data_IF_834661800656
#
_entry.id   IF_834661800656
#
_cell.length_a   1.000
_cell.length_b   1.000
_cell.length_c   1.000
_cell.angle_alpha   90.00
_cell.angle_beta   90.00
_cell.angle_gamma   90.00
#
_symmetry.space_group_name_H-M   'P 1'
#
loop_
_entity.id
_entity.type
_entity.pdbx_description
1 polymer ?
#
# COMPACT_ATOMS: atom_id res chain seq x y z
N UNK A 1 -6.08 26.11 -15.61
CA UNK A 1 -5.88 26.17 -14.24
C UNK A 1 -7.21 25.41 -13.90
N UNK A 2 -7.40 24.11 -13.84
CA UNK A 2 -8.47 23.03 -13.20
C UNK A 2 -8.84 23.09 -11.71
N UNK A 3 -9.85 23.91 -11.67
CA UNK A 3 -10.35 23.97 -10.16
C UNK A 3 -10.60 22.63 -9.16
N UNK A 4 -10.77 21.55 -9.51
CA UNK A 4 -11.31 20.68 -8.95
C UNK A 4 -10.89 19.36 -9.34
N UNK A 5 -9.59 19.22 -9.05
CA UNK A 5 -9.03 18.27 -8.37
C UNK A 5 -9.37 17.89 -7.20
N UNK A 6 -10.76 17.16 -6.70
CA UNK A 6 -10.87 16.18 -5.65
C UNK A 6 -9.90 15.61 -5.49
N UNK A 7 -9.42 15.73 -4.45
CA UNK A 7 -7.89 14.94 -3.27
C UNK A 7 -8.54 13.52 -3.34
N UNK A 8 -8.84 12.29 -4.09
CA UNK A 8 -8.74 11.47 -4.20
C UNK A 8 -7.79 10.89 -3.59
N UNK A 9 -7.61 10.36 -2.92
CA UNK A 9 -6.48 9.17 -3.02
C UNK A 9 -6.02 7.98 -3.90
N UNK A 10 -4.93 8.04 -4.43
CA UNK A 10 -4.99 6.95 -5.01
C UNK A 10 -4.34 5.95 -4.76
N UNK A 11 -5.16 4.86 -4.78
CA UNK A 11 -4.76 3.28 -4.66
C UNK A 11 -3.35 2.96 -5.15
N UNK A 12 -3.04 3.60 -6.06
CA UNK A 12 -1.91 3.60 -6.92
C UNK A 12 -0.86 4.34 -6.14
N UNK A 13 -0.57 5.66 -5.51
CA UNK A 13 0.01 5.83 -4.65
C UNK A 13 0.22 5.45 -3.31
N UNK A 14 -0.86 4.77 -2.85
CA UNK A 14 -0.89 4.04 -1.54
C UNK A 14 0.32 3.00 -1.67
N UNK A 15 0.14 1.83 -2.90
CA UNK A 15 0.75 0.78 -3.28
C UNK A 15 2.44 1.33 -3.28
N UNK A 16 2.71 2.28 -4.18
CA UNK A 16 3.82 2.98 -4.42
C UNK A 16 4.47 2.87 -2.94
N UNK A 17 3.73 3.70 -1.97
CA UNK A 17 4.47 3.75 -0.92
C UNK A 17 4.90 2.72 -0.37
N UNK A 18 3.63 2.03 0.22
CA UNK A 18 3.73 0.60 0.76
C UNK A 18 5.18 -0.28 0.13
N UNK A 19 5.20 0.16 -1.00
CA UNK A 19 6.44 -0.70 -1.57
C UNK A 19 7.99 -0.04 -1.23
N UNK A 20 7.85 1.09 -1.09
CA UNK A 20 9.39 1.71 -0.91
C UNK A 20 9.34 1.27 0.36
N UNK A 21 8.19 1.33 0.92
CA UNK A 21 8.77 1.26 2.80
C UNK A 21 8.83 -0.08 2.74
N UNK A 22 8.87 -0.83 2.25
CA UNK A 22 9.01 -2.63 2.25
C UNK A 22 10.70 -2.55 1.75
N UNK A 23 11.28 -1.86 0.54
CA UNK A 23 12.66 -1.70 -0.03
C UNK A 23 13.25 -1.68 1.08
N UNK A 24 12.89 -0.52 2.02
CA UNK A 24 13.54 0.32 2.78
C UNK A 24 13.90 -0.56 4.41
N UNK A 25 12.96 -1.40 4.70
CA UNK A 25 13.11 -2.79 5.63
C UNK A 25 13.65 -3.67 5.05
N UNK A 26 13.59 -4.33 3.78
CA UNK A 26 14.84 -5.21 3.24
C UNK A 26 16.48 -4.39 3.23
N UNK A 27 16.78 -3.47 3.18
CA UNK A 27 17.55 -2.59 2.97
C UNK A 27 17.97 -2.41 4.43
N UNK A 28 17.69 -2.15 5.49
CA UNK A 28 17.89 -2.15 6.81
C UNK A 28 19.53 -2.66 7.44
N UNK A 29 20.88 -2.56 7.80
CA UNK A 29 22.04 -2.77 8.31
C UNK A 29 21.46 -3.68 9.16
N UNK A 30 22.33 -5.15 9.70
CA UNK A 30 22.45 -5.95 10.59
C UNK A 30 22.72 -5.62 11.88
N UNK A 31 22.05 -5.54 12.64
CA UNK A 31 20.80 -7.03 12.88
C UNK A 31 19.55 -6.28 12.77
N UNK A 32 19.29 -5.07 11.96
CA UNK A 32 17.64 -4.77 11.67
C UNK A 32 17.02 -5.65 10.67
N UNK A 33 17.93 -6.08 9.77
CA UNK A 33 17.71 -6.94 8.33
C UNK A 33 16.95 -8.33 8.83
N UNK A 34 17.11 -8.71 9.65
CA UNK A 34 16.24 -10.12 10.35
C UNK A 34 14.96 -9.65 10.89
N UNK A 35 14.45 -8.36 10.93
CA UNK A 35 13.20 -8.14 10.91
C UNK A 35 12.19 -7.20 9.69
N UNK A 36 12.86 -7.56 8.69
CA UNK A 36 12.37 -7.40 7.36
C UNK A 36 11.55 -8.02 6.74
N UNK A 37 11.04 -9.34 6.92
CA UNK A 37 10.04 -10.10 6.73
C UNK A 37 9.12 -9.87 6.95
N UNK A 38 8.89 -9.25 8.77
CA UNK A 38 8.08 -9.35 9.82
C UNK A 38 7.20 -7.52 9.03
N UNK A 39 8.03 -6.80 8.76
CA UNK A 39 8.13 -5.94 8.74
C UNK A 39 7.20 -5.67 7.40
N UNK A 40 7.67 -6.53 5.98
CA UNK A 40 6.82 -6.64 4.66
C UNK A 40 5.49 -7.10 4.96
N UNK A 41 5.13 -8.03 5.91
CA UNK A 41 3.98 -8.68 6.29
C UNK A 41 2.93 -7.77 6.73
N UNK A 42 3.91 -7.01 7.53
CA UNK A 42 2.48 -5.78 8.22
C UNK A 42 2.47 -4.67 7.36
N UNK A 43 2.98 -4.31 6.51
CA UNK A 43 2.78 -3.29 5.20
C UNK A 43 2.28 -4.05 4.56
N UNK A 44 2.27 -5.34 3.85
CA UNK A 44 0.89 -6.38 3.38
C UNK A 44 -0.17 -5.90 3.56
N UNK A 45 -0.58 -6.00 4.86
CA UNK A 45 -1.68 -6.22 5.87
C UNK A 45 -1.91 -4.54 5.67
N UNK A 46 -1.44 -4.02 5.84
CA UNK A 46 -1.99 -2.34 5.76
C UNK A 46 -2.18 -1.90 4.23
N UNK A 47 -1.91 -2.97 3.65
CA UNK A 47 -2.12 -2.68 2.08
C UNK A 47 -3.69 -3.50 1.95
N UNK A 48 -4.05 -4.76 2.54
CA UNK A 48 -5.70 -5.61 2.10
C UNK A 48 -6.20 -4.47 2.87
N UNK A 49 -5.79 -4.02 4.16
CA UNK A 49 -6.84 -3.24 5.06
C UNK A 49 -7.28 -1.95 4.27
N UNK A 50 -6.63 -1.52 3.55
CA UNK A 50 -6.81 0.01 2.62
C UNK A 50 -7.75 -0.45 1.30
N UNK A 51 -6.73 -1.53 0.94
CA UNK A 51 -8.02 -2.73 0.22
C UNK A 51 -9.62 -2.59 -0.11
N UNK A 52 -9.56 -2.30 1.06
CA UNK A 52 -11.12 -2.54 1.87
C UNK A 52 -11.46 -1.59 2.41
N UNK A 53 -11.03 -0.47 2.09
CA UNK A 53 -11.39 0.72 2.85
C UNK A 53 -11.31 0.87 4.41
N UNK A 54 -10.69 -0.54 4.93
CA UNK A 54 -11.08 -0.30 6.38
C UNK A 54 -9.41 0.48 7.08
N UNK A 55 -9.42 1.89 7.31
CA UNK A 55 -8.73 2.95 7.63
C UNK A 55 -8.21 2.44 8.87
N UNK A 56 -9.20 2.32 9.78
CA UNK A 56 -8.88 2.06 10.97
C UNK A 56 -8.03 1.41 11.72
N UNK A 57 -8.29 0.35 10.64
CA UNK A 57 -7.07 -1.11 11.38
C UNK A 57 -6.17 -0.61 10.45
N UNK A 58 -6.06 -0.14 9.54
CA UNK A 58 -4.81 0.32 8.81
C UNK A 58 -3.89 0.82 9.78
N UNK A 59 -4.72 1.92 10.30
CA UNK A 59 -3.46 2.89 11.10
C UNK A 59 -3.39 2.19 12.42
N UNK A 60 -4.12 1.53 13.40
CA UNK A 60 -3.88 0.43 13.94
C UNK A 60 -2.07 0.01 13.84
N UNK A 61 -2.55 -0.98 12.74
CA UNK A 61 -1.27 -1.92 11.87
C UNK A 61 -0.28 -0.84 12.09
N UNK A 62 -0.27 0.28 11.58
CA UNK A 62 0.95 1.37 11.37
C UNK A 62 1.18 1.80 12.84
N UNK A 63 0.61 2.19 13.39
CA UNK A 63 0.48 3.05 15.27
C UNK A 63 1.61 1.46 15.73
N UNK A 64 1.28 0.25 15.85
CA UNK A 64 1.89 -0.94 16.20
C UNK A 64 3.31 -1.02 15.64
N UNK A 65 3.66 -1.04 14.34
CA UNK A 65 4.20 -0.66 13.93
C UNK A 65 5.60 0.26 14.04
N UNK A 66 5.05 1.59 14.25
CA UNK A 66 5.39 2.83 14.41
C UNK A 66 6.11 2.35 16.09
N UNK A 67 5.43 1.93 17.20
CA UNK A 67 6.04 1.67 18.34
C UNK A 67 6.87 0.47 18.87
N UNK A 68 7.02 -0.50 17.77
CA UNK A 68 8.41 -1.13 17.81
C UNK A 68 9.59 -0.22 17.44
N UNK A 69 9.50 0.64 16.50
CA UNK A 69 10.87 1.57 16.60
C UNK A 69 11.43 2.09 18.32
N UNK A 70 10.29 2.32 19.01
CA UNK A 70 10.92 3.20 20.19
C UNK A 70 11.63 2.22 21.16
N UNK A 71 11.29 1.23 21.13
CA UNK A 71 12.19 -0.06 21.44
C UNK A 71 13.81 -0.32 21.46
N UNK A 72 14.07 0.50 20.28
CA UNK A 72 15.45 0.61 19.45
C UNK A 72 16.33 1.73 20.37
N UNK A 73 17.15 1.83 21.53
CA UNK A 73 17.82 2.50 21.72
C UNK A 73 18.98 2.76 20.63
N UNK A 74 18.72 3.97 20.59
CA UNK A 74 20.06 4.99 19.17
C UNK A 74 20.14 4.24 18.25
N UNK A 75 18.82 4.10 17.33
CA UNK A 75 18.76 3.74 16.03
C UNK A 75 19.66 4.39 14.71
N UNK A 76 20.01 3.20 13.90
CA UNK A 76 21.19 3.72 13.03
C UNK A 76 20.22 4.85 11.59
N UNK A 77 20.74 5.18 11.27
CA UNK A 77 20.25 6.46 10.00
C UNK A 77 19.39 5.93 9.25
N UNK A 78 19.33 4.26 8.86
CA UNK A 78 18.32 3.89 7.89
C UNK A 78 17.14 3.40 8.71
N UNK A 79 16.89 3.30 10.03
CA UNK A 79 16.08 2.69 10.87
C UNK A 79 15.20 4.30 11.16
N UNK A 80 16.15 5.29 11.26
CA UNK A 80 15.59 6.77 11.37
C UNK A 80 14.59 6.95 10.65
N UNK A 81 15.41 6.56 9.36
CA UNK A 81 14.48 7.06 7.81
C UNK A 81 13.38 6.21 7.68
N UNK A 82 13.69 5.05 7.72
CA UNK A 82 12.28 4.47 7.71
C UNK A 82 11.21 4.71 8.78
N UNK A 83 11.63 4.80 9.87
CA UNK A 83 10.54 5.18 10.85
C UNK A 83 9.71 7.05 10.50
N UNK A 84 10.33 7.86 10.11
CA UNK A 84 10.16 8.91 9.80
C UNK A 84 9.02 8.75 8.02
N UNK A 85 9.80 7.46 7.51
CA UNK A 85 8.74 7.46 5.97
C UNK A 85 7.23 6.74 6.71
N UNK A 86 7.44 5.98 7.45
CA UNK A 86 6.04 5.30 8.12
C UNK A 86 4.97 6.34 8.18
N UNK A 87 5.53 6.93 9.55
CA UNK A 87 4.82 8.43 9.98
C UNK A 87 4.17 9.49 9.14
N UNK A 88 5.35 9.45 8.02
CA UNK A 88 4.52 10.62 7.16
C UNK A 88 3.29 9.63 6.22
N UNK A 89 3.46 8.12 5.82
CA UNK A 89 2.39 7.11 5.45
C UNK A 89 1.21 7.33 6.30
N UNK A 90 1.66 7.13 7.68
CA UNK A 90 0.73 7.07 8.34
C UNK A 90 -0.24 8.29 8.63
N UNK A 91 0.42 9.82 8.64
CA UNK A 91 -0.30 10.85 8.87
C UNK A 91 -1.09 11.06 7.36
N UNK A 92 -0.27 10.78 5.88
CA UNK A 92 -1.67 10.31 4.44
C UNK A 92 -2.06 9.75 4.83
N UNK A 93 -2.32 8.91 5.02
CA UNK A 93 -3.73 7.57 6.04
C UNK A 93 -4.72 8.28 6.74
N UNK A 94 -4.20 8.59 7.32
CA UNK A 94 -5.14 9.33 8.51
C UNK A 94 -5.64 10.43 7.67
N UNK A 95 -5.08 11.45 6.93
CA UNK A 95 -6.11 12.17 6.37
C UNK A 95 -6.84 12.07 5.19
N UNK A 96 -6.90 10.92 4.47
CA UNK A 96 -7.95 9.82 4.27
C UNK A 96 -9.46 9.55 4.58
N UNK A 97 -9.65 9.68 6.06
CA UNK A 97 -10.79 9.85 6.78
C UNK A 97 -11.84 11.26 6.09
N UNK A 98 -10.65 12.02 5.53
CA UNK A 98 -11.49 13.26 5.72
C UNK A 98 -11.87 13.24 3.93
N UNK A 99 -11.74 12.32 3.03
CA UNK A 99 -11.34 12.39 1.39
C UNK A 99 -11.69 10.92 1.11
N UNK A 100 -12.72 10.06 0.34
CA UNK A 100 -12.94 9.02 -0.42
C UNK A 100 -11.65 8.56 -0.83
N UNK A 101 -11.12 7.33 -0.22
CA UNK A 101 -9.85 6.92 -1.22
C UNK A 101 -10.45 5.95 -2.15
N UNK A 102 -10.08 6.28 -3.49
CA UNK A 102 -10.90 5.42 -4.36
C UNK A 102 -9.51 4.14 -4.70
N UNK A 103 -10.24 3.36 -3.73
CA UNK A 103 -9.90 1.86 -3.86
C UNK A 103 -10.89 1.19 -5.00
N UNK A 104 -10.01 0.04 -5.73
CA UNK A 104 -10.92 -0.48 -6.49
C UNK A 104 -12.29 -0.68 -6.35
N UNK A 105 -12.13 -1.65 -4.94
CA UNK A 105 -13.35 -2.35 -4.14
C UNK A 105 -14.06 -1.51 -3.07
N UNK A 106 -13.66 -0.24 -3.05
CA UNK A 106 -14.72 0.77 -2.62
C UNK A 106 -15.63 1.29 -3.03
N UNK A 107 -15.80 1.25 -4.39
CA UNK A 107 -16.37 1.48 -5.78
C UNK A 107 -17.17 0.39 -5.77
N UNK A 108 -17.17 -1.29 -5.98
CA UNK A 108 -18.14 -2.08 -5.10
C UNK A 108 -18.58 -1.96 -4.24
N UNK A 109 -18.71 -1.52 -3.20
CA UNK A 109 -19.66 -1.77 -2.19
C UNK A 109 -20.56 -0.19 -2.42
N UNK A 110 -20.45 0.77 -3.25
CA UNK A 110 -21.12 2.17 -3.62
C UNK A 110 -21.84 1.28 -4.52
N UNK A 111 -21.84 0.22 -5.20
CA UNK A 111 -22.37 0.34 -6.54
C UNK A 111 -23.51 -0.83 -5.92
N UNK A 112 -23.30 -1.83 -5.02
CA UNK A 112 -23.86 -3.28 -4.83
C UNK A 112 -23.88 -4.52 -6.11
N UNK A 113 -22.96 -3.93 -6.66
CA UNK A 113 -22.75 -5.37 -7.57
C UNK A 113 -22.20 -6.64 -7.28
N UNK A 114 -22.41 -7.75 -6.81
CA UNK A 114 -21.85 -9.24 -6.97
C UNK A 114 -21.45 -9.25 -8.37
N UNK A 115 -19.64 -9.13 -8.19
CA UNK A 115 -19.24 -9.88 -9.39
C UNK A 115 -18.36 -11.14 -9.05
N UNK A 116 -19.00 -12.19 -10.29
CA UNK A 116 -18.59 -13.32 -10.71
C UNK A 116 -17.23 -12.69 -11.01
N UNK A 117 -16.48 -13.87 -10.84
CA UNK A 117 -15.22 -14.86 -11.33
C UNK A 117 -15.12 -14.97 -12.95
N UNK A 118 -15.31 -14.25 -13.39
CA UNK A 118 -14.76 -14.50 -14.97
C UNK A 118 -14.37 -13.04 -15.54
N UNK A 119 -13.47 -13.10 -16.29
CA UNK A 119 -12.47 -12.82 -17.39
C UNK A 119 -11.66 -11.80 -16.78
N UNK A 120 -10.26 -12.09 -16.71
CA UNK A 120 -9.04 -12.15 -16.81
C UNK A 120 -8.62 -13.06 -17.60
N UNK A 121 -8.95 -13.28 -19.24
CA UNK A 121 -8.15 -13.93 -19.95
C UNK A 121 -8.25 -13.43 -21.52
N UNK A 122 -8.15 -11.91 -21.85
CA UNK A 122 -7.45 -11.49 -23.02
C UNK A 122 -6.59 -10.31 -22.70
N UNK A 123 -5.58 -10.59 -23.21
CA UNK A 123 -4.52 -10.01 -24.06
C UNK A 123 -2.87 -10.76 -24.25
N UNK A 124 -3.26 -12.22 -24.64
CA UNK A 124 -2.27 -13.07 -25.71
C UNK A 124 -2.97 -14.02 -26.17
N UNK A 125 -3.43 -13.00 -27.71
CA UNK A 125 -3.20 -13.74 -28.80
C UNK A 125 -2.15 -13.11 -29.85
N UNK A 126 -1.12 -13.95 -29.30
CA UNK A 126 0.05 -13.72 -30.57
C UNK A 126 -0.56 -14.16 -31.81
N UNK A 127 -0.63 -13.25 -32.64
CA UNK A 127 -0.56 -13.78 -33.89
C UNK A 127 0.56 -14.40 -34.86
N UNK A 128 0.39 -15.62 -34.69
CA UNK A 128 1.28 -16.39 -35.99
C UNK A 128 0.45 -17.54 -36.53
N UNK A 129 0.98 -17.20 -38.09
CA UNK A 129 0.37 -18.56 -39.03
C UNK A 129 -0.34 -17.23 -40.14
N UNK A 130 0.66 -17.08 -40.99
CA UNK A 130 0.90 -18.03 -42.00
C UNK A 130 -0.42 -18.34 -42.72
N UNK A 131 -0.16 -17.71 -44.46
CA UNK A 131 -0.75 -18.39 -45.22
C UNK A 131 -1.31 -17.67 -46.56
N UNK A 132 -0.57 -17.36 -47.80
CA UNK A 132 -1.14 -17.63 -48.97
C UNK A 132 -2.76 -16.78 -49.38
N UNK A 133 -2.39 -16.22 -50.64
CA UNK A 133 -2.79 -15.86 -52.04
C UNK A 133 -1.76 -15.21 -52.58
#
# INVERSE_FOLDING_TARGET
>A
MRPNAEHVLDYFQITMRITVLQQMARGLPAPFDAAAPAAVAVLESVRRHLWHAYVDGALALLEDFGDGFDLISDPPHEVRKLRRYLEEFSRYVAMSTTMPISCPNAERHRYGEVVSTAFVESTVNRVIGIGRR
#
